data_IF_861686481728
#
_entry.id   IF_861686481728
#
_cell.length_a   1.000
_cell.length_b   1.000
_cell.length_c   1.000
_cell.angle_alpha   90.00
_cell.angle_beta   90.00
_cell.angle_gamma   90.00
#
_symmetry.space_group_name_H-M   'P 1'
#
loop_
_entity.id
_entity.type
_entity.pdbx_description
1 polymer ?
#
# COMPACT_ATOMS: atom_id res chain seq x y z
N UNK A 1 10.33 -22.04 -11.01
CA UNK A 1 11.41 -21.62 -9.91
C UNK A 1 10.62 -21.94 -8.61
N UNK A 2 11.01 -22.15 -7.61
CA UNK A 2 9.92 -23.09 -6.42
C UNK A 2 11.56 -21.89 -5.18
N UNK A 3 10.69 -21.75 -4.13
CA UNK A 3 11.93 -21.26 -3.25
C UNK A 3 13.10 -21.87 -3.09
N UNK A 4 13.23 -23.31 -2.87
CA UNK A 4 14.24 -23.76 -3.04
C UNK A 4 15.20 -24.32 -3.95
N UNK A 5 14.90 -23.80 -5.37
CA UNK A 5 16.03 -23.76 -6.27
C UNK A 5 16.41 -21.73 -6.27
N UNK A 6 15.97 -21.28 -4.78
CA UNK A 6 16.34 -19.81 -4.94
C UNK A 6 17.58 -19.85 -3.97
N UNK A 7 18.17 -20.66 -3.77
CA UNK A 7 19.61 -20.98 -2.86
C UNK A 7 19.33 -19.92 -1.56
N UNK A 8 18.58 -19.83 -0.59
CA UNK A 8 17.95 -18.91 0.38
C UNK A 8 18.69 -19.96 1.64
N UNK A 9 18.74 -18.99 2.49
CA UNK A 9 18.98 -19.27 4.00
C UNK A 9 18.24 -20.12 4.75
N UNK A 10 18.45 -21.24 5.28
CA UNK A 10 17.37 -22.02 5.59
C UNK A 10 16.71 -21.38 6.83
N UNK A 11 16.95 -20.62 7.73
CA UNK A 11 16.47 -19.93 8.38
C UNK A 11 14.81 -19.10 7.94
N UNK A 12 14.99 -18.24 6.77
CA UNK A 12 14.43 -17.77 5.74
C UNK A 12 13.39 -18.86 5.32
N UNK A 13 13.98 -19.71 4.72
CA UNK A 13 13.12 -21.05 4.32
C UNK A 13 12.26 -21.38 5.25
N UNK A 14 12.55 -21.54 6.65
CA UNK A 14 11.38 -22.21 7.44
C UNK A 14 10.82 -20.81 7.96
N UNK A 15 10.97 -19.66 7.93
CA UNK A 15 10.35 -18.45 7.87
C UNK A 15 8.86 -18.27 6.79
N UNK A 16 9.35 -18.58 5.59
CA UNK A 16 8.25 -18.80 4.98
C UNK A 16 7.55 -19.77 4.36
N UNK A 17 7.93 -20.86 4.77
CA UNK A 17 6.88 -22.52 5.29
C UNK A 17 6.09 -22.19 6.57
N UNK A 18 6.32 -21.29 7.64
CA UNK A 18 5.48 -21.26 8.53
C UNK A 18 4.33 -20.10 8.26
N UNK A 19 4.88 -18.80 7.05
CA UNK A 19 3.82 -18.14 6.61
C UNK A 19 2.77 -18.85 5.41
N UNK A 20 2.85 -19.85 5.48
CA UNK A 20 2.11 -20.60 4.36
C UNK A 20 2.39 -20.19 2.92
N UNK A 21 3.51 -19.81 2.67
CA UNK A 21 3.94 -19.45 1.25
C UNK A 21 4.40 -20.98 0.52
N UNK A 22 3.65 -21.18 -0.64
CA UNK A 22 3.92 -23.01 -0.80
C UNK A 22 4.84 -22.57 -2.09
N UNK A 23 4.08 -21.40 -2.97
CA UNK A 23 5.24 -20.82 -4.37
C UNK A 23 5.56 -19.73 -4.13
N UNK A 24 6.66 -19.51 -4.54
CA UNK A 24 6.63 -17.90 -4.78
C UNK A 24 5.44 -16.91 -6.03
N UNK A 25 4.98 -15.84 -6.07
CA UNK A 25 4.36 -15.29 -7.11
C UNK A 25 4.97 -15.25 -7.97
N UNK A 26 5.19 -14.60 -9.06
CA UNK A 26 5.50 -14.14 -10.04
C UNK A 26 6.25 -13.36 -9.90
N UNK A 27 6.25 -12.28 -9.11
CA UNK A 27 7.30 -11.10 -9.00
C UNK A 27 8.18 -11.61 -8.09
N UNK A 28 7.89 -12.56 -7.24
CA UNK A 28 8.75 -13.34 -6.45
C UNK A 28 9.78 -14.24 -6.73
N UNK A 29 9.34 -15.02 -8.28
CA UNK A 29 10.22 -16.08 -8.67
C UNK A 29 10.77 -15.16 -9.93
N UNK A 30 10.90 -13.87 -10.21
CA UNK A 30 12.07 -13.30 -11.23
C UNK A 30 12.63 -12.34 -9.91
N UNK A 31 12.32 -11.54 -9.03
CA UNK A 31 12.69 -10.78 -8.60
C UNK A 31 14.04 -10.84 -7.34
N UNK A 32 13.80 -12.23 -7.16
CA UNK A 32 14.28 -12.68 -5.39
C UNK A 32 15.63 -13.24 -6.35
N UNK A 33 16.01 -14.13 -7.22
CA UNK A 33 16.89 -14.46 -7.74
C UNK A 33 18.17 -13.01 -7.79
N UNK A 34 17.92 -12.23 -8.82
CA UNK A 34 18.55 -10.81 -9.19
C UNK A 34 18.80 -10.32 -7.83
N UNK A 35 17.95 -10.19 -7.44
CA UNK A 35 18.36 -9.23 -5.85
C UNK A 35 19.28 -10.13 -4.69
N UNK A 36 18.92 -11.24 -4.91
CA UNK A 36 20.40 -12.22 -4.03
C UNK A 36 21.76 -12.08 -4.59
N UNK A 37 21.82 -11.85 -6.02
CA UNK A 37 22.82 -11.67 -6.65
C UNK A 37 23.49 -10.06 -6.22
N UNK A 38 22.74 -9.30 -5.62
CA UNK A 38 23.09 -8.28 -5.04
C UNK A 38 23.12 -6.77 -6.35
N UNK A 39 22.50 -7.26 -7.36
CA UNK A 39 22.26 -6.76 -8.50
C UNK A 39 20.88 -5.23 -8.21
N UNK A 40 21.08 -4.21 -9.27
CA UNK A 40 20.30 -3.16 -8.74
C UNK A 40 18.82 -3.56 -9.43
N UNK A 41 17.51 -3.14 -9.32
CA UNK A 41 16.20 -3.83 -9.85
C UNK A 41 15.43 -3.07 -9.90
N UNK A 42 14.24 -2.96 -10.99
CA UNK A 42 13.12 -2.13 -10.74
C UNK A 42 12.06 -3.44 -11.20
N UNK A 43 11.12 -3.47 -10.08
CA UNK A 43 9.46 -4.60 -9.45
C UNK A 43 8.96 -3.59 -10.34
N UNK A 44 8.02 -4.03 -11.53
CA UNK A 44 7.08 -3.27 -12.29
C UNK A 44 5.74 -4.30 -11.76
N UNK A 45 5.50 -4.11 -10.58
CA UNK A 45 4.24 -4.47 -10.10
C UNK A 45 3.06 -4.24 -9.35
N UNK A 46 1.76 -4.54 -9.79
CA UNK A 46 0.93 -4.39 -8.54
C UNK A 46 0.65 -4.10 -7.16
N UNK A 47 0.31 -3.41 -6.16
CA UNK A 47 -0.11 -4.06 -4.75
C UNK A 47 -0.90 -4.99 -4.43
N UNK A 48 -0.71 -6.03 -3.14
CA UNK A 48 -0.84 -7.36 -3.52
C UNK A 48 -0.39 -8.38 -4.17
N UNK A 49 0.95 -8.22 -4.41
CA UNK A 49 1.38 -9.68 -5.74
C UNK A 49 2.30 -10.15 -4.37
N UNK A 50 3.09 -9.61 -3.36
CA UNK A 50 3.84 -10.13 -2.60
C UNK A 50 5.28 -9.45 -2.65
N UNK A 51 5.33 -8.42 -3.18
CA UNK A 51 6.64 -7.23 -2.96
C UNK A 51 7.09 -7.08 -2.15
N UNK A 52 6.66 -7.29 -0.87
CA UNK A 52 7.65 -6.95 0.52
C UNK A 52 8.37 -8.15 0.35
N UNK A 53 7.79 -9.54 0.14
CA UNK A 53 8.56 -10.40 0.22
C UNK A 53 9.42 -10.70 -0.69
N UNK A 54 9.43 -9.95 -2.28
CA UNK A 54 10.36 -9.75 -3.02
C UNK A 54 11.76 -8.96 -2.65
N UNK A 55 11.74 -8.03 -1.76
CA UNK A 55 13.08 -7.66 -1.46
C UNK A 55 13.42 -7.60 -0.37
N UNK A 56 12.01 -7.85 0.80
CA UNK A 56 12.41 -8.29 2.26
C UNK A 56 13.51 -9.71 2.19
N UNK A 57 13.15 -10.82 1.65
CA UNK A 57 13.87 -11.85 1.45
C UNK A 57 15.40 -11.65 1.22
N UNK A 58 15.90 -11.74 -0.23
CA UNK A 58 17.11 -10.93 -0.19
C UNK A 58 17.80 -9.83 0.23
N UNK A 59 17.09 -8.74 1.52
CA UNK A 59 17.81 -7.80 1.93
C UNK A 59 18.16 -8.49 3.66
N UNK A 60 17.33 -9.46 3.70
CA UNK A 60 17.61 -10.47 5.06
C UNK A 60 18.74 -11.37 4.73
N UNK A 61 18.81 -11.70 3.56
CA UNK A 61 20.36 -12.76 3.26
C UNK A 61 21.28 -11.61 3.56
N UNK A 62 21.48 -10.46 3.55
CA UNK A 62 22.40 -9.87 3.37
C UNK A 62 22.82 -9.38 4.53
N UNK A 63 21.71 -9.07 4.74
CA UNK A 63 21.96 -8.48 6.57
C UNK A 63 22.98 -8.98 7.96
N UNK A 64 23.95 -8.75 7.97
CA UNK A 64 25.35 -8.70 9.22
C UNK A 64 24.45 -8.70 10.06
N UNK A 65 23.53 -9.78 11.01
CA UNK A 65 23.04 -9.88 12.38
C UNK A 65 23.71 -9.09 13.55
N UNK A 66 25.33 -9.29 13.67
CA UNK A 66 25.95 -9.14 14.45
C UNK A 66 26.24 -7.82 14.50
N UNK A 67 26.45 -7.16 13.39
CA UNK A 67 26.36 -5.81 13.13
C UNK A 67 25.11 -5.01 13.86
N UNK A 68 25.39 -4.30 14.92
CA UNK A 68 24.18 -2.88 14.83
C UNK A 68 24.44 -1.70 14.27
N UNK A 69 24.73 -1.34 13.27
CA UNK A 69 24.91 -0.23 12.43
C UNK A 69 23.45 -0.43 11.55
N UNK A 70 22.94 0.66 10.83
CA UNK A 70 22.04 0.47 10.00
C UNK A 70 22.26 -0.27 8.72
N UNK A 71 21.92 -1.03 7.83
CA UNK A 71 22.24 -1.73 6.62
C UNK A 71 21.16 -1.34 5.56
N UNK A 72 20.20 -1.15 5.92
CA UNK A 72 19.27 -0.80 5.03
C UNK A 72 17.78 -0.37 5.32
N UNK A 73 17.69 0.82 4.43
CA UNK A 73 16.36 1.38 4.51
C UNK A 73 15.33 1.29 3.12
N UNK A 74 14.36 1.01 3.77
CA UNK A 74 13.04 1.22 2.81
C UNK A 74 12.23 2.57 2.80
N UNK A 75 11.68 3.02 1.88
CA UNK A 75 11.02 4.09 1.49
C UNK A 75 9.52 3.74 1.32
N UNK A 76 8.70 4.16 1.96
CA UNK A 76 7.11 3.85 1.85
C UNK A 76 6.45 5.10 1.90
N UNK A 77 5.45 5.52 0.64
CA UNK A 77 4.31 6.26 0.75
C UNK A 77 4.14 6.56 1.83
N UNK A 78 3.10 5.91 2.91
CA UNK A 78 2.15 5.68 4.21
C UNK A 78 2.63 4.61 5.05
N UNK A 79 2.80 5.48 6.32
CA UNK A 79 2.69 4.90 7.76
C UNK A 79 2.25 3.69 7.42
N UNK A 80 1.03 3.46 7.45
CA UNK A 80 -0.03 1.97 7.63
C UNK A 80 1.14 0.96 6.53
N UNK A 81 1.95 1.48 5.34
CA UNK A 81 2.67 0.71 4.62
C UNK A 81 3.79 0.41 5.14
N UNK A 82 4.49 1.08 5.86
CA UNK A 82 5.79 0.66 6.88
C UNK A 82 5.50 0.15 7.91
N UNK A 83 4.29 0.02 8.34
CA UNK A 83 3.78 -0.62 9.70
C UNK A 83 4.08 -1.93 9.28
N UNK A 84 2.94 -2.03 7.95
CA UNK A 84 2.50 -3.79 7.56
C UNK A 84 3.70 -4.54 6.72
N UNK A 85 4.89 -3.50 6.07
CA UNK A 85 6.05 -4.30 5.78
C UNK A 85 7.75 -4.49 6.55
N UNK A 86 7.11 -3.58 7.82
CA UNK A 86 8.04 -3.70 8.89
C UNK A 86 7.52 -5.36 9.82
N UNK A 87 6.31 -5.28 9.76
CA UNK A 87 5.67 -6.52 10.27
C UNK A 87 6.16 -7.69 9.47
N UNK A 88 6.25 -7.58 8.47
CA UNK A 88 6.15 -8.82 7.18
C UNK A 88 7.92 -9.83 7.40
N UNK A 89 8.92 -7.89 7.39
CA UNK A 89 10.21 -8.63 7.71
C UNK A 89 10.52 -9.02 8.77
N UNK A 90 10.10 -8.68 9.53
CA UNK A 90 10.16 -9.61 11.03
C UNK A 90 9.56 -10.54 11.01
N UNK A 91 8.76 -10.93 10.29
CA UNK A 91 8.05 -12.55 10.32
C UNK A 91 8.77 -13.60 9.37
N UNK A 92 9.48 -12.75 8.30
CA UNK A 92 10.38 -13.04 7.52
C UNK A 92 11.73 -13.63 8.39
N UNK A 93 12.18 -12.38 8.86
CA UNK A 93 13.48 -12.53 10.35
C UNK A 93 13.47 -13.51 11.46
N UNK A 94 12.18 -14.23 11.83
CA UNK A 94 11.23 -15.09 12.76
C UNK A 94 12.71 -15.80 13.29
N UNK A 95 13.36 -16.68 12.42
CA UNK A 95 14.65 -17.48 12.97
C UNK A 95 15.89 -16.98 13.30
N UNK A 96 16.10 -15.38 12.42
CA UNK A 96 17.27 -14.54 12.10
C UNK A 96 17.54 -13.46 13.06
N UNK A 97 18.02 -14.64 14.56
CA UNK A 97 18.37 -13.70 15.45
C UNK A 97 19.14 -12.52 15.67
N UNK A 98 19.05 -11.11 16.29
CA UNK A 98 19.68 -10.09 16.41
C UNK A 98 18.98 -9.18 15.21
N UNK A 99 18.13 -9.75 14.11
CA UNK A 99 18.17 -8.66 13.44
C UNK A 99 16.93 -7.61 14.34
N UNK A 100 16.57 -6.36 13.67
CA UNK A 100 15.83 -5.69 14.21
C UNK A 100 15.38 -4.47 13.28
N UNK A 101 14.49 -4.29 12.63
CA UNK A 101 13.45 -3.20 11.86
C UNK A 101 12.80 -2.97 12.54
N UNK A 102 12.94 -1.39 12.66
CA UNK A 102 12.01 -0.16 13.00
C UNK A 102 11.54 0.64 12.00
N UNK A 103 10.10 0.64 12.17
CA UNK A 103 9.31 1.62 10.97
C UNK A 103 9.36 3.34 12.03
N UNK A 104 9.64 3.64 11.06
CA UNK A 104 9.63 5.55 11.70
C UNK A 104 9.14 5.99 10.60
N UNK A 105 8.25 6.50 11.03
CA UNK A 105 7.16 7.90 10.38
C UNK A 105 6.20 8.51 11.34
N UNK A 106 5.63 9.93 10.20
CA UNK A 106 5.06 10.82 11.11
C UNK A 106 4.40 10.59 12.13
N UNK A 107 3.53 11.38 12.80
CA UNK A 107 2.74 11.50 13.98
C UNK A 107 2.71 10.62 15.11
N UNK A 108 4.14 9.52 15.07
CA UNK A 108 4.64 9.04 16.23
C UNK A 108 5.15 9.88 16.80
N UNK A 109 5.63 10.38 17.94
CA UNK A 109 6.67 10.57 18.64
C UNK A 109 8.33 10.41 18.55
N UNK A 110 9.10 11.26 18.53
CA UNK A 110 10.50 11.23 17.94
C UNK A 110 11.32 10.89 18.60
N UNK A 111 11.15 11.27 19.44
CA UNK A 111 11.99 10.49 20.86
C UNK A 111 11.85 9.33 21.51
N UNK A 112 11.12 8.34 20.48
CA UNK A 112 10.91 6.88 20.89
C UNK A 112 11.44 6.41 19.86
N UNK A 113 11.57 7.03 18.62
CA UNK A 113 12.19 6.23 17.69
C UNK A 113 13.76 6.69 17.83
N UNK A 114 14.14 7.83 18.13
CA UNK A 114 15.67 8.48 18.31
C UNK A 114 16.28 7.18 19.47
N UNK A 115 15.54 6.61 20.66
CA UNK A 115 16.26 6.06 21.84
C UNK A 115 16.08 4.10 20.66
N UNK A 116 15.29 4.17 20.24
CA UNK A 116 15.17 2.63 19.48
C UNK A 116 16.27 2.23 18.45
N UNK A 117 16.54 3.85 17.70
CA UNK A 117 17.91 4.00 16.70
C UNK A 117 19.03 3.66 17.59
N UNK A 118 19.10 4.18 18.73
CA UNK A 118 20.47 4.57 19.62
C UNK A 118 21.06 2.94 20.21
N UNK A 119 19.72 1.81 20.47
CA UNK A 119 19.54 0.65 20.76
C UNK A 119 20.40 -0.25 19.43
N UNK A 120 20.64 0.15 18.48
CA UNK A 120 21.10 -0.28 17.01
C UNK A 120 20.26 -1.35 16.54
N UNK A 121 19.91 -0.86 15.12
CA UNK A 121 18.72 -1.41 14.28
C UNK A 121 19.77 -1.27 12.86
N UNK A 122 19.17 -2.48 12.37
CA UNK A 122 19.74 -2.84 10.57
C UNK A 122 18.90 -2.53 9.84
N UNK A 123 17.51 -2.77 10.16
CA UNK A 123 16.63 -2.45 8.96
C UNK A 123 15.96 -1.02 9.10
N UNK A 124 15.75 0.13 8.57
CA UNK A 124 14.89 0.83 8.33
C UNK A 124 13.61 1.07 8.04
N UNK A 125 12.37 1.06 8.12
CA UNK A 125 11.53 0.99 7.11
C UNK A 125 10.42 2.36 7.10
N UNK A 126 10.25 3.72 6.56
CA UNK A 126 9.96 4.78 7.37
C UNK A 126 9.41 5.41 5.70
N UNK A 127 8.55 6.39 5.88
CA UNK A 127 7.86 7.43 5.24
C UNK A 127 9.24 8.46 5.40
N UNK A 128 9.56 9.11 3.42
CA UNK A 128 10.10 10.15 3.44
C UNK A 128 10.64 11.11 4.51
N UNK A 129 9.26 12.06 4.40
CA UNK A 129 9.14 12.97 5.45
C UNK A 129 9.78 13.13 6.65
N UNK A 130 9.61 11.42 7.67
CA UNK A 130 10.30 11.37 8.61
C UNK A 130 11.46 10.77 8.42
N UNK A 131 12.30 9.74 7.53
CA UNK A 131 13.54 9.81 7.17
C UNK A 131 14.52 10.78 7.32
N UNK A 132 13.90 12.06 6.27
CA UNK A 132 14.76 13.80 6.12
C UNK A 132 14.66 13.82 7.24
N UNK A 133 13.93 13.86 8.72
CA UNK A 133 13.74 14.73 10.01
C UNK A 133 14.75 14.02 10.69
N UNK A 134 15.23 12.33 10.58
CA UNK A 134 16.28 11.77 11.10
C UNK A 134 17.27 12.13 10.67
N UNK A 135 17.82 12.07 9.29
CA UNK A 135 19.07 12.83 9.04
C UNK A 135 19.03 14.13 9.17
N UNK A 136 18.17 15.19 9.06
CA UNK A 136 18.36 16.30 9.24
C UNK A 136 18.82 16.67 11.08
N UNK A 137 18.72 15.46 11.70
CA UNK A 137 18.58 15.39 13.18
C UNK A 137 20.34 14.71 13.41
N UNK A 138 20.88 14.14 12.43
CA UNK A 138 22.08 13.36 12.52
C UNK A 138 21.40 11.99 13.42
N UNK A 139 20.16 11.39 13.50
CA UNK A 139 19.79 10.71 14.45
C UNK A 139 19.40 9.41 14.15
N UNK A 140 19.83 8.93 12.15
CA UNK A 140 20.28 7.94 11.55
C UNK A 140 21.04 8.33 10.68
N UNK A 141 22.02 7.58 10.81
CA UNK A 141 23.80 7.34 10.33
C UNK A 141 23.14 6.69 8.54
N UNK A 142 23.25 7.19 7.57
CA UNK A 142 22.96 6.59 6.41
C UNK A 142 24.80 5.71 5.98
N UNK A 143 25.78 6.43 6.04
CA UNK A 143 27.00 6.22 5.59
C UNK A 143 26.93 4.28 6.00
N UNK A 144 26.19 3.74 6.21
CA UNK A 144 26.62 1.99 6.76
C UNK A 144 25.50 1.35 5.68
N UNK A 145 24.56 2.22 4.96
CA UNK A 145 23.25 1.71 4.12
C UNK A 145 23.98 0.66 2.98
N UNK A 146 24.09 -0.24 2.87
CA UNK A 146 24.53 -1.73 1.64
C UNK A 146 22.87 -1.58 0.99
N UNK A 147 21.93 -1.46 1.25
CA UNK A 147 20.63 -1.80 0.54
C UNK A 147 19.48 -0.86 0.69
N UNK A 148 18.60 -0.03 -0.32
CA UNK A 148 17.71 0.71 -0.15
C UNK A 148 16.83 0.42 -1.30
N UNK A 149 15.59 0.41 -0.61
CA UNK A 149 14.71 -0.11 -1.11
C UNK A 149 13.33 1.02 -1.50
N UNK A 150 12.72 1.69 -2.60
CA UNK A 150 11.60 2.03 -2.86
C UNK A 150 10.50 1.41 -3.17
N UNK A 151 9.66 1.38 -2.03
CA UNK A 151 8.36 0.38 -2.00
C UNK A 151 7.18 1.54 -2.69
N UNK A 152 5.81 0.68 -3.60
CA UNK A 152 5.49 2.19 -4.41
C UNK A 152 5.71 3.66 -4.81
N UNK A 153 7.52 3.93 -5.49
CA UNK A 153 7.63 4.41 -5.67
C UNK A 153 6.82 5.71 -6.61
N UNK A 154 6.14 5.24 -7.46
CA UNK A 154 4.96 6.59 -7.84
C UNK A 154 4.02 6.55 -6.72
N UNK A 155 3.35 5.86 -6.17
CA UNK A 155 2.61 6.82 -5.02
C UNK A 155 3.20 7.81 -4.01
N UNK A 156 4.69 7.62 -3.64
CA UNK A 156 5.52 8.32 -3.24
C UNK A 156 5.83 10.16 -3.84
N UNK A 157 5.97 9.84 -4.76
CA UNK A 157 5.82 10.91 -6.24
C UNK A 157 4.52 11.52 -6.27
N UNK A 158 3.45 10.86 -6.48
CA UNK A 158 1.82 11.82 -6.19
C UNK A 158 1.71 11.98 -5.10
N UNK A 159 2.50 11.75 -4.11
CA UNK A 159 2.29 12.60 -2.70
C UNK A 159 3.32 13.79 -2.98
N UNK A 160 3.85 14.06 -3.37
CA UNK A 160 4.86 15.32 -3.40
C UNK A 160 6.34 14.91 -3.09
N UNK A 161 6.85 13.44 -2.50
CA UNK A 161 7.51 13.74 -1.64
C UNK A 161 9.20 13.16 -3.03
N UNK A 162 9.52 13.47 -4.24
CA UNK A 162 9.77 13.47 -4.74
C UNK A 162 11.50 13.82 -4.48
N UNK A 163 11.69 15.10 -3.88
CA UNK A 163 12.86 16.38 -3.46
C UNK A 163 13.06 15.40 -2.13
N UNK A 164 12.46 15.25 -1.35
CA UNK A 164 12.78 14.15 -0.26
C UNK A 164 13.15 12.86 -0.46
N UNK A 165 12.80 12.02 -1.63
CA UNK A 165 13.26 10.76 -1.78
C UNK A 165 15.03 10.97 -2.53
N UNK A 166 15.26 11.78 -3.37
CA UNK A 166 16.70 12.68 -4.25
C UNK A 166 17.42 12.80 -2.93
N UNK A 167 17.06 13.33 -2.20
CA UNK A 167 17.95 13.78 -1.28
C UNK A 167 18.22 13.03 -0.07
N UNK A 168 17.12 11.82 0.22
CA UNK A 168 17.67 10.68 1.04
C UNK A 168 19.20 9.70 -0.09
N UNK A 169 18.23 9.34 -0.95
CA UNK A 169 19.12 8.71 -2.06
C UNK A 169 20.87 9.49 -2.19
N UNK A 170 20.92 10.75 -2.24
CA UNK A 170 21.28 11.59 -2.13
C UNK A 170 23.09 11.46 -1.00
N UNK A 171 22.40 11.08 0.02
CA UNK A 171 22.88 10.75 1.32
C UNK A 171 23.50 9.56 1.71
N UNK A 172 22.89 8.78 1.12
CA UNK A 172 23.46 7.10 1.20
C UNK A 172 24.86 7.23 0.06
N UNK A 173 25.46 5.74 0.42
CA UNK A 173 26.78 5.48 -0.16
C UNK A 173 26.76 5.34 -1.78
N UNK A 174 27.87 5.40 -2.33
CA UNK A 174 27.31 5.36 -3.81
C UNK A 174 27.10 3.65 -4.39
N UNK A 175 28.19 2.61 -3.51
CA UNK A 175 28.15 1.53 -3.36
C UNK A 175 27.62 1.50 -2.73
N UNK A 176 26.11 0.66 -3.04
CA UNK A 176 24.73 0.20 -3.03
C UNK A 176 24.20 -0.85 -3.35
N UNK A 177 23.34 -1.69 -3.29
CA UNK A 177 22.03 -2.16 -4.41
C UNK A 177 20.53 -1.25 -3.73
N UNK A 178 20.15 -0.77 -5.12
CA UNK A 178 19.47 0.20 -4.95
C UNK A 178 17.54 -0.81 -5.98
N UNK A 179 16.64 -0.99 -5.12
CA UNK A 179 15.47 -1.86 -5.55
C UNK A 179 14.55 -1.23 -5.60
N UNK A 180 13.88 -0.67 -6.95
CA UNK A 180 12.83 0.51 -7.21
C UNK A 180 11.23 -0.22 -7.23
N UNK A 181 10.25 -0.70 -6.43
CA UNK A 181 9.48 -1.43 -6.81
C UNK A 181 8.34 0.00 -7.06
N UNK A 182 7.19 -0.17 -8.41
CA UNK A 182 6.07 0.79 -8.37
C UNK A 182 5.15 -0.12 -9.86
N UNK A 183 3.46 0.43 -9.00
CA UNK A 183 2.63 -0.06 -10.56
C UNK A 183 3.31 0.46 -11.79
N UNK A 184 3.35 1.81 -11.54
CA UNK A 184 3.67 2.38 -13.28
C UNK A 184 5.19 3.32 -13.15
N UNK A 185 5.06 3.26 -14.40
CA UNK A 185 6.34 4.03 -14.81
C UNK A 185 6.49 5.50 -15.74
N UNK A 186 5.98 6.09 -14.85
CA UNK A 186 5.56 7.55 -15.56
C UNK A 186 7.50 8.00 -15.60
N UNK A 187 7.83 8.91 -16.15
CA UNK A 187 8.84 10.12 -16.44
C UNK A 187 9.67 9.92 -15.36
N UNK A 188 8.58 10.84 -14.20
CA UNK A 188 9.54 11.35 -13.41
C UNK A 188 10.51 9.60 -12.22
N UNK A 189 9.76 8.82 -12.45
CA UNK A 189 9.81 7.35 -12.17
C UNK A 189 11.76 6.85 -12.44
N UNK A 190 11.31 6.94 -14.21
CA UNK A 190 12.26 6.64 -15.01
C UNK A 190 13.46 7.76 -14.63
N UNK A 191 13.56 8.76 -14.34
CA UNK A 191 14.48 9.94 -14.11
C UNK A 191 14.99 9.64 -12.74
N UNK A 192 14.14 9.16 -11.60
CA UNK A 192 14.99 8.62 -10.53
C UNK A 192 15.73 7.70 -11.08
N UNK A 193 15.12 6.25 -10.98
CA UNK A 193 15.72 5.09 -11.82
C UNK A 193 16.99 5.45 -13.12
N UNK A 194 17.31 5.91 -13.60
CA UNK A 194 18.17 6.52 -14.20
C UNK A 194 19.77 7.03 -13.82
N UNK A 195 19.24 8.07 -12.67
CA UNK A 195 20.17 8.55 -11.74
C UNK A 195 20.25 7.97 -10.29
N UNK A 196 19.72 6.78 -10.02
CA UNK A 196 20.08 6.27 -8.84
C UNK A 196 20.60 4.87 -8.76
N UNK A 197 20.19 4.08 -9.71
CA UNK A 197 20.20 2.56 -10.01
C UNK A 197 21.35 2.41 -11.20
N UNK A 198 22.16 1.61 -10.46
CA UNK A 198 23.20 1.50 -11.91
C UNK A 198 22.76 -0.10 -12.46
N UNK A 199 22.90 -0.30 -13.80
CA UNK A 199 22.52 -1.25 -14.61
C UNK A 199 21.07 -1.80 -14.61
N UNK A 200 20.00 -1.45 -13.70
CA UNK A 200 18.95 -1.83 -13.18
C UNK A 200 18.48 -3.15 -14.09
N UNK A 201 18.20 -4.34 -13.43
CA UNK A 201 17.68 -5.32 -14.00
C UNK A 201 16.07 -5.36 -13.65
N UNK A 202 15.59 -5.02 -15.47
CA UNK A 202 14.12 -4.84 -15.16
C UNK A 202 12.50 -5.92 -14.82
N UNK A 203 12.19 -6.46 -13.60
CA UNK A 203 11.08 -7.45 -14.14
C UNK A 203 9.66 -6.51 -13.54
N UNK A 204 9.33 -6.88 -15.16
CA UNK A 204 7.78 -6.67 -15.27
C UNK A 204 6.95 -7.70 -15.20
N UNK A 205 5.98 -7.80 -13.99
CA UNK A 205 4.99 -8.84 -14.14
C UNK A 205 3.67 -8.21 -14.57
N UNK A 206 3.63 -8.46 -16.04
CA UNK A 206 2.76 -8.05 -16.76
C UNK A 206 1.95 -9.23 -16.94
N UNK A 207 0.37 -9.08 -15.77
CA UNK A 207 -0.40 -10.08 -16.13
C UNK A 207 -0.91 -9.95 -17.64
N UNK A 208 -0.84 -10.51 -18.70
CA UNK A 208 -1.50 -10.83 -19.56
C UNK A 208 -2.93 -10.45 -19.99
N UNK A 209 -3.71 -10.86 -19.03
CA UNK A 209 -5.10 -10.05 -19.17
C UNK A 209 -5.16 -9.25 -17.61
N UNK A 210 -5.49 -8.15 -17.25
CA UNK A 210 -6.53 -7.82 -15.69
C UNK A 210 -7.61 -8.60 -15.73
N UNK A 211 -7.13 -9.50 -14.96
CA UNK A 211 -7.89 -10.34 -14.00
C UNK A 211 -7.76 -9.27 -12.99
N UNK A 212 -8.54 -8.46 -13.05
CA UNK A 212 -9.41 -7.44 -11.97
C UNK A 212 -9.95 -8.79 -11.35
N UNK A 213 -9.63 -9.12 -10.29
CA UNK A 213 -10.15 -10.11 -9.08
C UNK A 213 -11.54 -9.69 -9.67
N UNK A 214 -12.67 -11.19 -9.61
CA UNK A 214 -13.85 -11.16 -10.27
C UNK A 214 -14.63 -9.98 -9.07
N UNK A 215 -14.16 -8.37 -9.56
CA UNK A 215 -14.62 -7.43 -9.03
C UNK A 215 -16.07 -7.50 -9.72
N UNK A 216 -17.27 -7.50 -9.34
CA UNK A 216 -18.74 -7.23 -10.03
C UNK A 216 -18.35 -5.16 -9.99
N UNK A 217 -18.48 -4.46 -11.27
CA UNK A 217 -18.39 -3.31 -10.75
C UNK A 217 -19.53 -2.43 -11.57
N UNK A 218 -20.39 -1.93 -10.62
CA UNK A 218 -21.32 -1.06 -10.95
C UNK A 218 -21.51 0.47 -10.87
N UNK A 219 -22.53 1.22 -11.66
CA UNK A 219 -22.43 2.57 -11.67
C UNK A 219 -23.82 2.61 -11.24
N UNK A 220 -23.96 3.81 -10.34
CA UNK A 220 -25.64 4.98 -10.37
C UNK A 220 -25.35 6.12 -10.88
N UNK A 221 -26.67 6.32 -11.93
CA UNK A 221 -26.55 8.09 -12.11
C UNK A 221 -27.47 8.35 -10.76
N UNK A 222 -27.14 9.39 -9.81
CA UNK A 222 -28.17 10.05 -8.52
C UNK A 222 -27.66 11.23 -8.25
N UNK A 223 -28.78 11.90 -7.80
CA UNK A 223 -29.24 13.46 -7.77
C UNK A 223 -27.88 13.49 -6.58
N UNK A 224 -27.32 14.90 -6.42
CA UNK A 224 -26.37 15.21 -5.66
C UNK A 224 -27.00 15.54 -4.09
N UNK A 225 -28.03 15.47 -4.29
CA UNK A 225 -28.96 15.52 -2.41
C UNK A 225 -29.43 14.27 -1.89
N UNK A 226 -29.39 13.21 -3.35
CA UNK A 226 -30.18 11.90 -3.01
C UNK A 226 -29.13 11.08 -2.59
N UNK A 227 -27.30 11.27 -3.10
CA UNK A 227 -26.14 10.73 -2.88
C UNK A 227 -26.05 9.58 -1.14
N UNK A 228 -26.39 10.10 -0.25
CA UNK A 228 -26.48 9.29 1.49
C UNK A 228 -27.68 8.57 1.08
N UNK A 229 -29.01 8.83 0.84
CA UNK A 229 -29.95 7.51 0.57
C UNK A 229 -29.30 6.79 -0.42
N UNK A 230 -29.17 7.05 -1.36
CA UNK A 230 -28.70 5.46 -2.50
C UNK A 230 -27.39 5.05 -1.92
N UNK A 231 -26.72 5.64 -1.33
CA UNK A 231 -25.37 4.53 -0.26
C UNK A 231 -26.45 3.49 0.15
N UNK A 232 -27.09 4.49 1.45
CA UNK A 232 -27.62 3.86 2.55
C UNK A 232 -28.32 2.86 2.00
N UNK A 233 -29.24 2.48 1.19
CA UNK A 233 -29.91 1.77 0.36
C UNK A 233 -29.21 0.81 -0.34
N UNK A 234 -28.24 1.03 -0.82
CA UNK A 234 -27.33 -0.08 -1.69
C UNK A 234 -26.43 -1.14 -0.41
N UNK A 235 -25.92 0.00 1.20
CA UNK A 235 -25.66 -1.02 1.87
C UNK A 235 -26.57 -2.05 2.68
N UNK A 236 -27.68 -1.25 2.77
CA UNK A 236 -29.11 -2.15 3.12
C UNK A 236 -29.03 -3.84 2.12
N UNK A 237 -29.33 -3.32 0.69
CA UNK A 237 -29.54 -4.30 0.17
C UNK A 237 -28.26 -5.10 -0.05
N UNK A 238 -27.15 -4.84 -0.21
CA UNK A 238 -26.20 -5.76 -0.94
C UNK A 238 -25.89 -6.34 0.69
N UNK A 239 -25.63 -5.85 2.11
CA UNK A 239 -25.38 -6.20 3.42
C UNK A 239 -23.83 -6.71 3.33
N UNK A 240 -23.11 -5.56 2.93
CA UNK A 240 -21.60 -6.41 3.24
C UNK A 240 -20.85 -5.80 4.40
N UNK A 241 -20.55 -7.50 5.16
CA UNK A 241 -20.23 -7.43 6.30
C UNK A 241 -18.61 -6.71 6.54
N UNK A 242 -17.83 -6.08 5.80
CA UNK A 242 -17.22 -4.99 5.55
C UNK A 242 -17.32 -4.57 4.26
N UNK A 243 -17.55 -3.00 4.24
CA UNK A 243 -17.17 -2.15 3.11
C UNK A 243 -16.41 -0.79 3.10
N UNK A 244 -16.08 -0.51 2.60
CA UNK A 244 -14.85 0.84 2.01
C UNK A 244 -16.01 1.52 1.47
N UNK A 245 -15.96 3.21 1.84
CA UNK A 245 -16.54 4.00 1.31
C UNK A 245 -15.59 5.06 1.15
N UNK A 246 -15.40 5.31 -0.37
CA UNK A 246 -14.64 6.42 -0.43
C UNK A 246 -14.80 7.87 -1.17
N UNK A 247 -14.21 8.66 -0.35
CA UNK A 247 -14.94 9.98 -0.21
C UNK A 247 -13.56 10.66 -0.57
N UNK A 248 -13.71 12.08 -1.55
CA UNK A 248 -12.67 13.18 -2.54
C UNK A 248 -12.02 13.84 -1.08
N UNK A 249 -12.57 14.45 -0.23
CA UNK A 249 -12.33 15.18 0.97
C UNK A 249 -12.67 14.60 2.04
N UNK A 250 -11.45 15.48 3.57
CA UNK A 250 -11.85 14.46 4.69
C UNK A 250 -12.76 15.39 5.10
N UNK A 251 -13.60 16.97 4.58
CA UNK A 251 -15.06 16.83 5.28
C UNK A 251 -16.02 16.13 4.67
N UNK A 252 -15.53 15.70 3.84
CA UNK A 252 -17.12 14.69 2.87
C UNK A 252 -16.66 13.52 4.15
N UNK A 253 -16.05 13.06 4.34
CA UNK A 253 -15.60 11.52 4.95
C UNK A 253 -16.20 12.41 6.48
N UNK A 254 -16.04 13.20 7.37
CA UNK A 254 -16.85 13.55 8.49
C UNK A 254 -18.10 13.84 8.21
N UNK A 255 -18.64 14.02 7.52
CA UNK A 255 -19.99 14.44 6.79
C UNK A 255 -20.92 13.09 6.76
N UNK A 256 -20.11 12.12 5.77
CA UNK A 256 -20.78 11.06 5.47
C UNK A 256 -20.80 10.21 6.94
N UNK A 257 -19.83 10.05 7.46
CA UNK A 257 -19.90 9.17 8.97
C UNK A 257 -21.06 9.92 10.42
N UNK A 258 -21.21 10.58 10.04
CA UNK A 258 -22.15 11.36 10.55
C UNK A 258 -23.31 11.14 10.47
N UNK A 259 -23.61 11.42 8.60
CA UNK A 259 -25.19 10.72 8.35
C UNK A 259 -25.16 9.36 8.69
N UNK A 260 -23.89 8.62 8.44
CA UNK A 260 -24.39 6.77 8.58
C UNK A 260 -24.38 6.58 9.90
N UNK A 261 -23.63 7.04 10.64
CA UNK A 261 -24.12 7.07 12.46
C UNK A 261 -25.19 7.69 12.56
N UNK A 262 -25.80 8.56 12.18
CA UNK A 262 -27.21 9.37 12.42
C UNK A 262 -28.46 8.13 12.21
N UNK A 263 -28.17 7.38 11.09
CA UNK A 263 -28.92 6.28 10.00
C UNK A 263 -28.77 5.58 11.13
N UNK A 264 -27.34 4.92 12.03
CA UNK A 264 -27.96 3.63 13.18
C UNK A 264 -26.87 2.79 12.44
N UNK A 265 -26.07 3.15 11.14
CA UNK A 265 -24.73 2.42 10.50
C UNK A 265 -23.64 2.21 11.78
N UNK A 266 -22.82 1.43 12.09
CA UNK A 266 -21.49 1.26 12.52
C UNK A 266 -20.20 1.80 11.28
N UNK A 267 -20.28 3.09 11.46
CA UNK A 267 -19.42 3.44 10.20
C UNK A 267 -17.98 4.47 11.44
N UNK A 268 -17.16 4.72 11.11
CA UNK A 268 -15.78 5.55 10.86
C UNK A 268 -14.84 5.85 10.12
N UNK A 269 -14.47 7.01 10.29
CA UNK A 269 -13.96 7.87 9.07
C UNK A 269 -12.62 7.68 9.52
N UNK A 270 -11.76 7.56 8.35
CA UNK A 270 -9.77 7.47 7.97
C UNK A 270 -9.53 8.73 7.42
N UNK A 271 -9.29 9.59 7.61
CA UNK A 271 -8.21 10.77 6.60
C UNK A 271 -7.14 11.52 7.54
N UNK A 272 -6.36 12.29 6.50
CA UNK A 272 -4.82 12.40 7.08
C UNK A 272 -5.34 13.67 8.06
N UNK A 273 -6.00 14.26 8.80
CA UNK A 273 -5.95 15.04 9.75
C UNK A 273 -6.22 14.21 11.04
N UNK A 274 -6.80 13.33 11.38
CA UNK A 274 -6.67 12.42 12.74
C UNK A 274 -5.86 11.94 13.28
N UNK A 275 -5.54 11.87 14.69
CA UNK A 275 -4.09 11.58 15.13
C UNK A 275 -3.80 10.10 15.17
N UNK A 276 -2.37 10.08 15.09
CA UNK A 276 -2.14 8.90 14.89
C UNK A 276 -3.08 7.40 15.51
N UNK A 277 -3.25 7.78 17.15
CA UNK A 277 -3.89 6.92 17.85
C UNK A 277 -5.45 6.68 17.99
N UNK A 278 -6.09 7.74 16.98
CA UNK A 278 -7.60 7.95 16.50
C UNK A 278 -7.31 6.55 15.32
N UNK A 279 -6.62 6.85 14.18
CA UNK A 279 -6.08 6.11 13.25
C UNK A 279 -6.19 4.64 13.50
N UNK A 280 -5.07 4.40 14.71
CA UNK A 280 -5.16 2.77 15.01
C UNK A 280 -6.20 2.26 15.42
N UNK A 281 -7.08 3.11 16.44
CA UNK A 281 -8.12 2.65 17.30
C UNK A 281 -9.45 2.07 16.11
N UNK A 282 -9.35 2.74 14.82
CA UNK A 282 -10.31 2.93 13.67
C UNK A 282 -9.84 1.61 13.26
N UNK A 283 -9.05 1.55 12.56
CA UNK A 283 -8.23 0.39 11.38
C UNK A 283 -8.28 -0.60 12.64
N UNK A 284 -8.40 -0.88 13.98
CA UNK A 284 -8.59 -1.90 14.62
C UNK A 284 -9.67 -2.53 14.59
N UNK A 285 -10.90 -1.54 14.98
CA UNK A 285 -12.15 -1.32 15.04
C UNK A 285 -12.31 -2.00 13.81
N UNK A 286 -12.22 -1.81 12.80
CA UNK A 286 -12.31 -2.05 10.89
C UNK A 286 -11.76 -3.91 11.03
N UNK A 287 -10.50 -3.75 11.69
CA UNK A 287 -10.37 -5.31 11.17
C UNK A 287 -10.63 -6.14 12.09
N UNK A 288 -11.38 -5.99 13.26
CA UNK A 288 -12.10 -7.37 14.17
C UNK A 288 -13.72 -7.13 14.00
N UNK A 289 -14.53 -6.75 13.12
CA UNK A 289 -15.43 -6.49 12.63
C UNK A 289 -16.38 -5.75 13.72
N UNK A 290 -15.86 -4.75 14.60
CA UNK A 290 -16.60 -3.60 15.20
C UNK A 290 -17.15 -2.72 14.22
N UNK A 291 -16.85 -2.32 12.98
CA UNK A 291 -16.84 -1.21 12.26
C UNK A 291 -17.42 -2.41 11.01
N UNK A 292 -18.42 -1.93 10.58
CA UNK A 292 -18.43 -2.77 9.39
C UNK A 292 -18.38 -1.24 8.18
N UNK A 293 -18.41 -0.53 8.32
CA UNK A 293 -18.18 0.45 7.46
C UNK A 293 -17.04 1.75 7.65
N UNK A 294 -16.07 1.68 6.76
CA UNK A 294 -14.72 2.66 6.85
C UNK A 294 -15.10 3.30 5.64
N UNK A 295 -15.15 4.82 5.94
CA UNK A 295 -15.21 6.21 5.48
C UNK A 295 -14.04 6.71 4.84
N UNK A 296 -13.37 6.60 3.95
CA UNK A 296 -11.86 6.97 3.84
C UNK A 296 -11.51 7.89 2.51
N UNK A 297 -10.88 8.60 2.64
CA UNK A 297 -9.62 9.46 1.49
C UNK A 297 -9.07 8.52 0.61
N UNK A 298 -8.55 8.59 -0.55
CA UNK A 298 -7.63 8.10 -0.63
C UNK A 298 -6.48 7.54 -0.28
N UNK A 299 -5.73 9.20 0.07
CA UNK A 299 -4.95 8.96 0.68
C UNK A 299 -4.56 8.35 2.04
N UNK A 300 -5.80 8.36 2.86
CA UNK A 300 -5.88 7.54 3.85
C UNK A 300 -6.17 6.08 4.13
N UNK A 301 -6.49 6.15 2.49
CA UNK A 301 -6.87 4.34 2.28
C UNK A 301 -5.72 3.36 1.96
N UNK A 302 -4.34 4.19 1.70
CA UNK A 302 -3.59 3.76 1.01
C UNK A 302 -2.89 2.91 2.22
N UNK A 303 -2.42 1.37 1.53
CA UNK A 303 -1.91 0.93 2.70
C UNK A 303 -2.73 0.04 3.76
N UNK A 304 -4.28 0.05 3.35
CA UNK A 304 -4.88 -0.51 4.18
C UNK A 304 -5.02 -2.07 4.00
N UNK A 305 -4.43 -2.68 4.60
CA UNK A 305 -4.27 -4.67 5.03
C UNK A 305 -5.82 -4.94 5.40
N UNK A 306 -6.55 -4.95 5.03
CA UNK A 306 -7.64 -5.90 5.15
C UNK A 306 -8.41 -6.65 3.97
N UNK A 307 -8.21 -8.09 4.37
CA UNK A 307 -9.05 -8.74 3.09
C UNK A 307 -10.13 -9.52 3.03
N UNK A 308 -10.94 -9.02 4.06
CA UNK A 308 -12.56 -9.32 3.95
C UNK A 308 -13.24 -8.11 3.13
N UNK A 309 -12.74 -7.50 2.49
CA UNK A 309 -13.78 -6.47 2.00
C UNK A 309 -14.53 -7.07 1.12
N UNK A 310 -15.75 -7.04 1.47
CA UNK A 310 -16.43 -7.81 0.25
C UNK A 310 -17.23 -6.58 -0.52
N UNK A 311 -17.21 -5.30 -0.23
CA UNK A 311 -18.13 -4.77 -1.18
C UNK A 311 -16.99 -2.91 -1.17
N UNK A 312 -16.75 -2.22 -2.02
CA UNK A 312 -15.81 -0.88 -2.16
C UNK A 312 -17.48 0.17 -2.90
N UNK A 313 -17.20 0.78 -2.35
CA UNK A 313 -18.34 2.12 -2.38
C UNK A 313 -17.50 2.95 -2.98
N UNK A 314 -17.64 3.90 -4.06
CA UNK A 314 -16.62 5.45 -4.49
C UNK A 314 -18.13 6.17 -4.55
N UNK A 315 -17.79 6.95 -3.40
CA UNK A 315 -19.11 8.11 -2.73
C UNK A 315 -19.02 9.00 -3.55
N UNK A 316 -17.34 9.22 -3.95
CA UNK A 316 -17.04 10.51 -4.80
C UNK A 316 -16.17 9.50 -6.10
N UNK A 317 -16.64 10.27 -7.52
CA UNK A 317 -15.86 9.30 -8.90
C UNK A 317 -14.26 9.86 -8.34
N UNK A 318 -13.17 9.55 -8.55
CA UNK A 318 -12.07 9.23 -8.45
C UNK A 318 -11.14 10.53 -9.24
N UNK A 319 -10.59 11.49 -8.83
CA UNK A 319 -9.85 12.44 -9.54
C UNK A 319 -9.01 11.58 -10.82
N UNK A 320 -8.01 10.99 -10.57
CA UNK A 320 -7.59 9.92 -11.41
C UNK A 320 -7.65 8.90 -11.34
N UNK A 321 -7.47 8.16 -12.80
CA UNK A 321 -7.84 7.30 -13.66
C UNK A 321 -7.32 5.83 -12.81
N UNK A 322 -5.99 5.65 -12.08
CA UNK A 322 -5.16 5.14 -11.18
C UNK A 322 -6.08 4.96 -9.80
N UNK A 323 -6.79 6.22 -9.58
CA UNK A 323 -7.08 5.68 -7.76
C UNK A 323 -8.91 5.01 -7.89
N UNK A 324 -8.97 4.52 -9.04
CA UNK A 324 -10.12 3.64 -9.13
C UNK A 324 -9.68 2.42 -9.37
N UNK A 325 -8.71 1.71 -9.79
CA UNK A 325 -7.83 1.00 -9.80
C UNK A 325 -7.44 0.31 -8.06
N UNK A 326 -6.98 1.52 -7.52
CA UNK A 326 -6.48 1.16 -6.62
C UNK A 326 -7.58 1.03 -5.15
N UNK A 327 -8.89 1.39 -5.83
CA UNK A 327 -10.06 1.23 -4.72
C UNK A 327 -10.61 0.46 -4.91
N UNK A 328 -10.71 -0.09 -5.58
CA UNK A 328 -11.11 -1.31 -6.36
C UNK A 328 -10.91 -2.67 -5.93
N UNK A 329 -9.45 -2.50 -6.23
CA UNK A 329 -8.27 -3.34 -5.85
C UNK A 329 -8.29 -3.92 -4.02
N UNK A 330 -9.13 -3.11 -3.39
CA UNK A 330 -9.27 -3.45 -1.50
C UNK A 330 -10.47 -4.75 -1.51
N UNK A 331 -10.89 -5.07 -2.11
CA UNK A 331 -12.24 -5.80 -2.36
C UNK A 331 -11.47 -7.37 -3.55
N UNK A 332 -12.16 -8.39 -3.66
CA UNK A 332 -11.88 -9.16 -4.61
C UNK A 332 -10.57 -9.97 -4.34
N UNK A 333 -10.18 -9.85 -2.90
CA UNK A 333 -8.63 -10.47 -2.68
C UNK A 333 -8.91 -12.15 -2.35
N UNK A 334 -7.40 -12.46 -2.07
CA UNK A 334 -7.37 -13.65 -2.40
C UNK A 334 -8.49 -15.16 -3.05
N UNK A 335 -8.67 -14.65 -4.40
CA UNK A 335 -9.31 -15.20 -4.59
C UNK A 335 -11.24 -15.33 -4.83
N UNK A 336 -11.68 -14.66 -3.71
CA UNK A 336 -12.91 -14.34 -3.79
C UNK A 336 -13.50 -13.18 -4.45
N UNK A 337 -14.67 -13.27 -4.64
CA UNK A 337 -15.37 -12.56 -5.09
C UNK A 337 -15.38 -10.82 -4.48
N UNK A 338 -15.81 -9.64 -5.46
CA UNK A 338 -15.73 -8.52 -4.96
C UNK A 338 -16.52 -7.47 -5.67
N UNK A 339 -17.58 -6.27 -4.91
CA UNK A 339 -18.23 -5.60 -5.47
C UNK A 339 -18.08 -3.99 -5.35
N UNK A 340 -17.61 -3.71 -6.47
CA UNK A 340 -17.41 -2.35 -6.82
C UNK A 340 -18.28 -0.85 -7.20
N UNK A 341 -19.15 -0.46 -6.16
CA UNK A 341 -20.38 0.37 -6.92
C UNK A 341 -19.91 2.25 -6.93
N UNK A 342 -20.30 2.53 -8.04
CA UNK A 342 -19.77 4.14 -8.29
C UNK A 342 -21.13 4.76 -8.05
N UNK A 343 -21.26 6.21 -7.26
CA UNK A 343 -22.24 7.23 -7.53
C UNK A 343 -21.64 8.27 -8.17
N UNK A 344 -22.47 8.65 -9.48
CA UNK A 344 -22.08 9.75 -10.67
C UNK A 344 -23.12 10.38 -10.49
N UNK A 345 -22.30 11.69 -10.17
CA UNK A 345 -23.58 13.19 -10.46
C UNK A 345 -23.25 14.05 -11.88
N UNK A 346 -24.34 14.33 -12.88
CA UNK A 346 -24.07 14.75 -13.40
C UNK A 346 -22.86 14.75 -14.91
N UNK A 347 -22.29 16.00 -14.64
CA UNK A 347 -20.98 15.59 -15.41
C UNK A 347 -20.26 14.78 -15.47
N UNK A 348 -19.80 14.02 -14.53
CA UNK A 348 -19.01 12.60 -13.22
C UNK A 348 -18.83 11.94 -14.16
N UNK A 349 -19.78 11.49 -15.34
CA UNK A 349 -20.05 10.44 -16.09
C UNK A 349 -19.19 10.42 -17.16
N UNK A 350 -18.45 11.57 -17.72
CA UNK A 350 -17.45 11.57 -18.96
C UNK A 350 -15.99 10.98 -17.93
N UNK A 351 -15.70 11.55 -16.57
CA UNK A 351 -14.43 11.19 -15.83
C UNK A 351 -14.90 9.37 -15.74
N UNK A 352 -16.07 8.85 -15.53
CA UNK A 352 -16.06 7.73 -15.50
C UNK A 352 -15.93 6.71 -16.76
N UNK A 353 -16.08 7.37 -18.17
CA UNK A 353 -15.98 7.23 -19.57
C UNK A 353 -14.50 7.05 -19.68
N UNK A 354 -13.58 7.77 -19.13
CA UNK A 354 -12.09 7.60 -19.05
C UNK A 354 -11.59 6.78 -18.28
N UNK A 355 -11.86 6.46 -17.21
CA UNK A 355 -11.57 5.11 -16.17
C UNK A 355 -11.98 3.71 -16.55
N UNK A 356 -13.64 3.61 -18.01
CA UNK A 356 -13.20 2.49 -18.10
C UNK A 356 -12.20 2.07 -19.05
N UNK A 357 -12.05 3.56 -19.94
CA UNK A 357 -10.77 3.20 -21.38
C UNK A 357 -9.63 3.30 -20.61
N UNK A 358 -9.24 3.64 -19.73
CA UNK A 358 -8.25 3.37 -19.08
C UNK A 358 -7.93 1.76 -18.10
N UNK A 359 -8.79 1.52 -17.64
CA UNK A 359 -8.95 0.19 -17.36
C UNK A 359 -9.25 -1.10 -18.03
N UNK A 360 -9.83 -0.70 -19.57
CA UNK A 360 -10.10 -1.30 -20.06
C UNK A 360 -11.18 -2.59 -19.92
N UNK A 361 -11.71 -2.00 -18.64
CA UNK A 361 -13.23 -2.45 -17.80
C UNK A 361 -14.59 -1.97 -18.13
N UNK A 362 -15.41 -2.69 -18.37
CA UNK A 362 -16.71 -2.14 -18.31
C UNK A 362 -17.71 -2.26 -17.00
N UNK A 363 -17.80 -0.83 -16.96
CA UNK A 363 -18.39 -0.67 -15.75
C UNK A 363 -20.60 -0.96 -15.73
N UNK A 364 -21.35 -1.22 -15.30
CA UNK A 364 -22.25 -1.81 -15.99
C UNK A 364 -23.19 -0.63 -15.06
N UNK A 365 -24.08 0.18 -15.67
CA UNK A 365 -24.98 1.02 -15.26
C UNK A 365 -26.23 0.45 -14.94
N UNK A 366 -26.91 0.29 -13.71
CA UNK A 366 -27.50 0.21 -12.70
C UNK A 366 -28.66 1.19 -12.96
N UNK A 367 -30.20 0.62 -13.19
CA UNK A 367 -30.96 2.50 -13.12
C UNK A 367 -30.85 2.08 -11.37
N UNK A 368 -31.27 3.52 -10.87
CA UNK A 368 -31.93 3.69 -10.08
C UNK A 368 -33.24 3.30 -9.49
N UNK A 369 -33.45 2.11 -9.02
CA UNK A 369 -34.58 1.63 -9.05
C UNK A 369 -35.91 2.36 -7.90
N UNK A 370 -36.81 3.32 -8.72
CA UNK A 370 -37.11 4.10 -7.71
C UNK A 370 -38.24 2.88 -7.02
N UNK A 371 -38.58 1.76 -7.38
CA UNK A 371 -39.37 0.83 -6.98
C UNK A 371 -38.90 -0.46 -6.58
N UNK A 372 -38.82 0.02 -5.07
CA UNK A 372 -39.08 -1.24 -4.13
C UNK A 372 -40.10 -0.78 -2.99
N UNK A 373 -41.36 -0.35 -3.17
CA UNK A 373 -42.26 -0.21 -2.39
C UNK A 373 -42.20 -1.42 -1.80
#
# INVERSE_FOLDING_TARGET
MTFEEMCLDTRIMRAIAEMGFEQPSPIQAQSIPIAVEGKDMIGQARTGTGKTASFGIPMLQRINPKDKNLQAIVLCPTRELAIQSANEIRKLAKFLHGIKVLPIYGGQEISKQIRSLKGGVQIVIGTPGRVMDHLRRHTLKPQTVDIVVLDEADEMLNMGFREDIETILGQLPEERQTMLFSATMPKPILEIAKRYLHEPEIVKVIQKELTVPKIEQYYYEVNPRKKNEVLSRLLDMYDPSLSLVFCNTKRKVDELVADLKGRGYFAEGLHGDMKQSQRDRVMNGFRNGRTDILVATDVAARGIDVDDVEAVFNYDVPQDDEYYVHRIGRTGRAGREGRAFTLVVGKEIYKLKDIQRYCKTKIRRQPDRKSVV
#
